data_IF_578058125497
#
_entry.id   IF_578058125497
#
_cell.length_a   1.000
_cell.length_b   1.000
_cell.length_c   1.000
_cell.angle_alpha   90.00
_cell.angle_beta   90.00
_cell.angle_gamma   90.00
#
_symmetry.space_group_name_H-M   'P 1'
#
loop_
_entity.id
_entity.type
_entity.pdbx_description
1 polymer ?
#
# COMPACT_ATOMS: atom_id res chain seq x y z
N UNK A 1 -17.10 15.97 -38.67
CA UNK A 1 -16.41 16.79 -37.61
C UNK A 1 -16.63 15.63 -36.44
N UNK A 2 -15.25 14.84 -35.45
CA UNK A 2 -14.80 14.45 -35.01
C UNK A 2 -16.45 13.93 -33.83
N UNK A 3 -16.93 14.95 -33.28
CA UNK A 3 -17.88 14.52 -32.38
C UNK A 3 -18.71 14.16 -32.77
N UNK A 4 -19.08 14.25 -34.28
CA UNK A 4 -20.55 14.11 -34.76
C UNK A 4 -20.16 12.43 -35.48
N UNK A 5 -18.84 12.20 -35.11
CA UNK A 5 -18.65 10.66 -35.26
C UNK A 5 -18.68 10.34 -33.84
N UNK A 6 -18.66 10.67 -32.75
CA UNK A 6 -18.76 10.03 -31.43
C UNK A 6 -17.12 9.51 -31.08
N UNK A 7 -15.94 10.18 -32.05
CA UNK A 7 -14.69 10.13 -31.51
C UNK A 7 -14.53 10.97 -30.68
N UNK A 8 -13.81 10.50 -29.25
CA UNK A 8 -12.68 11.43 -28.55
C UNK A 8 -11.66 12.16 -29.27
N UNK A 9 -11.26 13.38 -28.95
CA UNK A 9 -10.23 13.99 -29.37
C UNK A 9 -9.39 14.84 -28.20
N UNK A 10 -8.28 14.66 -28.84
CA UNK A 10 -6.95 15.59 -27.75
C UNK A 10 -6.64 16.49 -29.03
N UNK A 11 -6.72 17.54 -28.60
CA UNK A 11 -5.83 18.63 -29.41
C UNK A 11 -4.84 19.03 -28.71
N UNK A 12 -3.14 18.78 -29.39
CA UNK A 12 -2.34 19.66 -28.78
C UNK A 12 -2.62 21.16 -28.35
N UNK A 13 -2.23 21.46 -27.25
CA UNK A 13 -1.40 22.85 -26.48
C UNK A 13 -3.07 23.50 -26.67
N UNK A 14 -4.39 22.40 -26.76
CA UNK A 14 -5.83 23.55 -26.94
C UNK A 14 -6.56 22.47 -26.23
N UNK A 15 -5.99 23.11 -24.78
CA UNK A 15 -7.20 22.12 -23.73
C UNK A 15 -9.08 22.17 -23.84
N UNK A 16 -9.42 23.62 -24.01
CA UNK A 16 -10.90 23.26 -24.21
C UNK A 16 -11.85 22.63 -25.50
N UNK A 17 -10.63 22.13 -26.11
CA UNK A 17 -11.43 21.19 -27.20
C UNK A 17 -10.59 19.68 -26.70
N UNK A 18 -10.49 19.65 -25.81
CA UNK A 18 -9.90 18.23 -25.69
C UNK A 18 -11.48 17.13 -24.39
N UNK A 19 -11.70 16.17 -24.83
CA UNK A 19 -12.68 15.52 -24.90
C UNK A 19 -11.49 14.92 -23.55
N UNK A 20 -10.62 14.22 -23.72
CA UNK A 20 -9.23 13.83 -22.99
C UNK A 20 -8.26 14.56 -22.60
N UNK A 21 -7.25 14.09 -21.72
CA UNK A 21 -5.63 14.63 -21.83
C UNK A 21 -5.15 13.29 -21.48
N UNK A 22 -3.56 13.49 -22.34
CA UNK A 22 -3.40 12.11 -22.25
C UNK A 22 -2.20 12.23 -20.90
N UNK A 23 -1.57 11.37 -19.70
CA UNK A 23 -1.18 11.46 -19.10
C UNK A 23 0.25 11.28 -19.52
N UNK A 24 1.49 11.60 -18.95
CA UNK A 24 2.65 11.14 -18.97
C UNK A 24 2.70 9.56 -18.07
N UNK A 25 3.36 9.37 -18.82
CA UNK A 25 3.39 7.86 -18.53
C UNK A 25 4.93 6.80 -18.21
N UNK A 26 5.11 6.23 -17.35
CA UNK A 26 5.84 5.48 -17.07
C UNK A 26 5.55 3.81 -17.63
N UNK A 27 6.51 3.00 -18.21
CA UNK A 27 6.26 2.01 -18.86
C UNK A 27 7.31 1.16 -18.21
N UNK A 28 6.94 -0.19 -17.81
CA UNK A 28 7.87 -1.82 -17.37
C UNK A 28 7.48 -2.99 -17.14
N UNK A 29 6.86 -2.97 -18.71
CA UNK A 29 6.64 -3.90 -19.68
C UNK A 29 4.58 -3.69 -18.81
N UNK A 30 4.52 -4.74 -18.09
CA UNK A 30 2.63 -4.47 -18.08
C UNK A 30 2.31 -3.98 -16.84
N UNK A 31 3.56 -3.33 -15.97
CA UNK A 31 3.23 -2.31 -15.34
C UNK A 31 3.44 -0.91 -16.00
N UNK A 32 2.36 0.14 -15.86
CA UNK A 32 2.26 1.36 -16.64
C UNK A 32 1.63 2.20 -15.21
N UNK A 33 2.30 3.40 -15.11
CA UNK A 33 2.25 4.19 -14.16
C UNK A 33 1.74 5.63 -14.74
N UNK A 34 -0.14 6.11 -14.91
CA UNK A 34 -0.37 7.09 -15.00
C UNK A 34 -0.33 8.54 -14.52
N UNK A 35 0.38 9.61 -15.10
CA UNK A 35 0.51 10.75 -14.17
C UNK A 35 -0.11 12.00 -14.70
N UNK A 36 -0.83 12.73 -14.42
CA UNK A 36 -1.44 13.71 -14.41
C UNK A 36 -1.82 15.05 -13.83
N UNK A 37 -2.19 16.18 -14.13
CA UNK A 37 -2.06 16.95 -13.43
C UNK A 37 -3.85 17.58 -13.91
N UNK A 38 -4.59 16.66 -14.82
CA UNK A 38 -5.70 17.33 -15.96
C UNK A 38 -5.49 18.86 -16.52
N UNK A 39 -4.47 18.89 -17.00
CA UNK A 39 -3.38 20.00 -17.72
C UNK A 39 -3.44 21.26 -17.07
N UNK A 40 -3.56 21.05 -15.81
CA UNK A 40 -2.91 22.30 -14.97
C UNK A 40 -1.32 22.76 -15.20
N UNK A 41 -0.43 21.60 -14.71
CA UNK A 41 1.17 21.90 -14.95
C UNK A 41 1.62 20.72 -15.42
N UNK A 42 2.29 21.12 -16.54
CA UNK A 42 2.73 19.64 -17.30
C UNK A 42 4.23 20.08 -16.70
N UNK A 43 4.81 20.80 -16.59
CA UNK A 43 6.32 21.23 -15.36
C UNK A 43 6.65 19.99 -14.27
N UNK A 44 5.21 20.28 -13.55
CA UNK A 44 5.21 19.69 -11.59
C UNK A 44 4.83 17.62 -12.59
N UNK A 45 4.11 17.64 -13.21
CA UNK A 45 3.96 16.21 -13.60
C UNK A 45 5.29 15.92 -14.53
N UNK A 46 6.78 16.41 -14.73
CA UNK A 46 7.43 15.91 -15.50
C UNK A 46 8.59 15.64 -13.96
N UNK A 47 8.29 16.70 -13.24
CA UNK A 47 9.09 16.48 -11.95
C UNK A 47 9.06 15.27 -11.14
N UNK A 48 7.33 15.28 -10.91
CA UNK A 48 6.89 14.05 -10.28
C UNK A 48 7.17 12.49 -11.15
N UNK A 49 7.02 12.83 -11.82
CA UNK A 49 7.96 11.22 -13.47
C UNK A 49 9.38 11.07 -12.61
N UNK A 50 10.37 12.04 -12.88
CA UNK A 50 11.40 12.38 -12.78
C UNK A 50 11.64 11.42 -11.56
N UNK A 51 11.00 11.89 -10.25
CA UNK A 51 11.61 11.07 -8.90
C UNK A 51 10.74 9.99 -9.19
N UNK A 52 9.82 9.43 -10.04
CA UNK A 52 8.81 8.06 -9.77
C UNK A 52 10.11 7.06 -10.44
N UNK A 53 10.62 8.03 -11.73
CA UNK A 53 11.56 7.06 -12.87
C UNK A 53 12.94 6.63 -11.65
N UNK A 54 13.20 7.62 -10.72
CA UNK A 54 14.58 7.69 -9.82
C UNK A 54 14.26 6.03 -8.64
N UNK A 55 13.02 5.93 -8.38
CA UNK A 55 12.92 5.14 -7.34
C UNK A 55 12.08 3.90 -7.85
N UNK A 56 11.65 3.83 -8.86
CA UNK A 56 11.01 2.14 -9.07
C UNK A 56 11.90 1.16 -9.87
N UNK A 57 12.04 0.01 -9.65
CA UNK A 57 13.05 -0.95 -10.12
C UNK A 57 12.65 -1.19 -11.69
N UNK A 58 13.77 -1.70 -12.47
CA UNK A 58 14.13 -1.59 -13.87
C UNK A 58 12.95 -3.07 -14.03
N UNK A 59 12.87 -3.84 -13.15
CA UNK A 59 12.59 -5.37 -13.48
C UNK A 59 11.28 -5.06 -13.11
N UNK A 60 10.26 -4.09 -12.77
CA UNK A 60 8.74 -4.52 -12.48
C UNK A 60 7.99 -5.12 -13.58
N UNK A 61 8.56 -5.14 -14.77
CA UNK A 61 8.04 -6.05 -16.02
C UNK A 61 8.10 -7.39 -15.86
N UNK A 62 9.28 -8.00 -15.22
CA UNK A 62 9.67 -8.80 -15.01
C UNK A 62 8.85 -9.32 -13.83
N UNK A 63 8.91 -8.71 -13.14
CA UNK A 63 8.06 -9.43 -11.78
C UNK A 63 6.66 -9.51 -11.94
N UNK A 64 6.13 -8.40 -12.77
CA UNK A 64 5.01 -8.60 -13.10
C UNK A 64 4.18 -9.85 -14.05
N UNK A 65 4.92 -10.55 -14.61
CA UNK A 65 5.42 -11.33 -15.89
C UNK A 65 5.39 -12.64 -15.39
N UNK A 66 6.54 -12.39 -13.83
CA UNK A 66 6.40 -13.95 -13.17
C UNK A 66 5.30 -14.18 -12.20
N UNK A 67 4.30 -12.93 -11.27
CA UNK A 67 3.50 -13.43 -10.73
C UNK A 67 2.26 -13.61 -11.67
N UNK A 68 2.15 -12.97 -12.54
CA UNK A 68 1.04 -13.81 -14.05
C UNK A 68 1.46 -15.33 -13.87
N UNK A 69 2.46 -15.47 -13.87
CA UNK A 69 2.68 -17.30 -14.31
C UNK A 69 2.32 -17.84 -13.66
N UNK A 70 2.71 -17.28 -12.10
CA UNK A 70 2.03 -17.97 -10.88
C UNK A 70 0.53 -18.32 -10.67
N UNK A 71 -0.06 -17.40 -11.12
CA UNK A 71 -1.68 -17.20 -10.87
C UNK A 71 -2.45 -18.31 -10.60
N UNK A 72 -2.08 -19.33 -11.75
CA UNK A 72 -2.82 -20.98 -11.31
C UNK A 72 -2.48 -21.51 -9.98
N UNK A 73 -0.81 -21.73 -10.02
CA UNK A 73 -0.35 -22.81 -8.91
C UNK A 73 -0.28 -22.41 -7.99
N UNK A 74 -0.62 -20.77 -7.47
CA UNK A 74 -0.74 -20.39 -6.21
C UNK A 74 -1.76 -20.24 -5.79
N UNK A 75 -3.13 -20.59 -6.69
CA UNK A 75 -4.34 -20.11 -6.31
C UNK A 75 -4.87 -21.85 -5.72
N UNK A 76 -3.82 -23.12 -6.61
CA UNK A 76 -4.11 -24.42 -5.99
C UNK A 76 -3.28 -24.70 -4.47
N UNK A 77 -1.85 -24.16 -4.27
CA UNK A 77 -1.60 -23.70 -3.32
C UNK A 77 -1.74 -23.60 -1.84
N UNK A 78 -2.30 -22.30 -2.16
CA UNK A 78 -2.94 -21.12 -1.12
C UNK A 78 -4.70 -20.86 -1.45
N UNK A 79 -5.67 -21.66 -1.28
CA UNK A 79 -7.08 -21.64 -1.48
C UNK A 79 -7.41 -20.15 -0.96
N UNK A 80 -7.04 -20.01 0.46
CA UNK A 80 -7.29 -18.13 0.86
C UNK A 80 -6.63 -17.34 0.37
N UNK A 81 -7.41 -16.13 0.12
CA UNK A 81 -7.48 -15.04 -0.80
C UNK A 81 -6.29 -14.48 -0.09
N UNK A 82 -6.44 -14.17 1.34
CA UNK A 82 -5.59 -13.63 2.56
C UNK A 82 -4.33 -14.30 2.07
N UNK A 83 -4.50 -15.59 2.62
CA UNK A 83 -3.03 -16.22 2.23
C UNK A 83 -2.16 -16.25 1.00
N UNK A 84 -2.72 -15.90 0.16
CA UNK A 84 -2.06 -15.33 -1.46
C UNK A 84 -1.68 -13.91 -1.16
N UNK A 85 -2.73 -13.14 -0.77
CA UNK A 85 -1.76 -11.47 -0.46
C UNK A 85 -0.87 -12.18 0.50
N UNK A 86 -0.52 -11.99 1.71
CA UNK A 86 0.37 -12.53 2.67
C UNK A 86 1.27 -12.32 1.54
N UNK A 87 1.57 -14.17 0.66
CA UNK A 87 2.44 -14.69 0.52
C UNK A 87 3.16 -13.17 -0.83
N UNK A 88 1.98 -12.80 -1.38
CA UNK A 88 2.54 -12.24 -2.17
C UNK A 88 3.66 -10.47 -1.52
N UNK A 89 2.77 -10.02 -0.64
CA UNK A 89 3.64 -8.84 0.18
C UNK A 89 4.89 -9.65 0.80
N UNK A 90 4.92 -10.88 1.42
CA UNK A 90 5.88 -10.90 1.54
C UNK A 90 7.22 -11.72 0.19
N UNK A 91 6.74 -11.88 -0.42
CA UNK A 91 7.53 -11.68 -2.44
C UNK A 91 8.11 -11.15 -2.55
N UNK A 92 7.04 -9.89 -2.94
CA UNK A 92 7.72 -8.52 -3.34
C UNK A 92 8.37 -7.49 -1.96
N UNK A 93 8.30 -7.81 -0.64
CA UNK A 93 9.14 -7.09 0.26
C UNK A 93 10.32 -7.68 0.32
N UNK A 94 10.70 -8.79 -0.55
CA UNK A 94 12.09 -9.45 -0.64
C UNK A 94 13.57 -9.02 -1.11
N UNK A 95 14.38 -7.77 -0.79
CA UNK A 95 15.17 -7.38 -1.89
C UNK A 95 15.84 -7.96 -2.89
N UNK A 96 15.95 -9.27 -2.85
CA UNK A 96 16.28 -9.79 -3.85
C UNK A 96 15.54 -9.79 -5.27
N UNK A 97 13.63 -9.75 -4.85
CA UNK A 97 13.40 -9.73 -5.76
C UNK A 97 13.16 -8.60 -7.17
N UNK A 98 13.65 -7.52 -5.94
CA UNK A 98 13.87 -6.05 -6.97
C UNK A 98 15.29 -6.03 -7.92
N UNK A 99 16.27 -7.54 -6.98
CA UNK A 99 17.86 -7.02 -7.79
C UNK A 99 17.65 -8.48 -8.60
N UNK A 100 16.56 -9.06 -9.20
CA UNK A 100 16.50 -10.25 -9.58
C UNK A 100 16.73 -10.10 -11.24
N UNK A 101 17.04 -10.52 -11.78
CA UNK A 101 17.41 -10.38 -13.12
C UNK A 101 16.46 -11.55 -14.56
N UNK A 102 16.18 -12.50 -13.80
CA UNK A 102 15.62 -13.32 -14.74
C UNK A 102 14.50 -14.55 -13.98
N UNK A 103 13.94 -14.96 -14.55
CA UNK A 103 13.03 -16.01 -14.22
C UNK A 103 13.02 -16.71 -13.19
N UNK A 104 14.56 -17.08 -13.17
CA UNK A 104 15.22 -18.45 -12.69
C UNK A 104 15.52 -17.88 -11.09
N UNK A 105 15.72 -16.99 -11.12
CA UNK A 105 16.16 -16.06 -9.42
C UNK A 105 15.05 -16.17 -8.88
N UNK A 106 14.12 -15.25 -9.90
CA UNK A 106 12.98 -15.24 -9.02
C UNK A 106 11.79 -16.18 -8.80
N UNK A 107 12.15 -17.83 -9.53
CA UNK A 107 11.71 -19.19 -9.34
C UNK A 107 11.83 -19.52 -7.41
N UNK A 108 13.61 -19.40 -7.66
CA UNK A 108 14.46 -19.63 -6.61
C UNK A 108 13.68 -18.88 -5.30
N UNK A 109 13.66 -17.71 -4.71
CA UNK A 109 12.87 -17.00 -4.41
C UNK A 109 11.25 -17.25 -3.99
N UNK A 110 10.70 -17.44 -5.47
CA UNK A 110 9.19 -18.02 -4.76
C UNK A 110 8.96 -19.34 -4.06
N UNK A 111 9.89 -20.44 -4.63
CA UNK A 111 9.89 -21.50 -3.48
C UNK A 111 10.71 -21.37 -2.33
N UNK A 112 11.28 -21.04 -2.24
CA UNK A 112 12.08 -20.07 -0.80
C UNK A 112 10.91 -19.65 0.12
N UNK A 113 10.22 -18.72 -0.39
CA UNK A 113 9.19 -18.06 0.07
C UNK A 113 7.75 -19.08 0.53
N UNK A 114 7.68 -19.95 -0.39
CA UNK A 114 6.76 -21.29 -0.15
C UNK A 114 6.79 -22.04 0.50
N UNK A 115 8.30 -22.45 1.17
CA UNK A 115 8.96 -23.23 1.63
C UNK A 115 8.96 -22.47 3.45
N UNK A 116 8.81 -21.40 3.65
CA UNK A 116 8.63 -20.63 4.75
C UNK A 116 7.24 -20.72 5.16
N UNK A 117 6.45 -20.88 6.43
CA UNK A 117 5.35 -20.63 6.73
C UNK A 117 5.04 -19.13 6.76
N UNK A 118 3.66 -18.56 6.13
CA UNK A 118 3.40 -17.42 6.00
C UNK A 118 3.39 -16.71 7.47
N UNK A 119 3.25 -15.92 8.06
CA UNK A 119 3.28 -15.40 9.34
C UNK A 119 1.91 -14.83 9.45
N UNK A 120 1.31 -15.87 9.91
CA UNK A 120 0.03 -15.79 10.26
C UNK A 120 -0.38 -15.35 11.39
N UNK A 121 0.69 -14.76 11.90
CA UNK A 121 0.02 -13.89 13.50
C UNK A 121 -0.25 -12.64 13.20
N UNK A 122 -1.15 -12.31 13.93
CA UNK A 122 -1.19 -11.20 13.75
C UNK A 122 -0.55 -9.73 14.51
N UNK A 123 -0.38 -8.68 14.37
CA UNK A 123 0.83 -7.96 14.73
C UNK A 123 -0.22 -6.10 15.15
N UNK A 124 0.59 -6.00 16.02
CA UNK A 124 0.01 -4.87 16.68
C UNK A 124 0.82 -3.55 16.59
N UNK A 125 0.36 -2.53 15.98
CA UNK A 125 1.46 -1.27 16.66
C UNK A 125 0.86 0.29 16.27
N UNK A 126 1.25 0.46 17.56
CA UNK A 126 0.87 1.67 18.29
C UNK A 126 1.49 2.91 17.45
N UNK A 127 0.79 3.56 16.82
CA UNK A 127 1.30 4.95 16.35
C UNK A 127 0.67 6.20 17.13
N UNK A 128 1.77 7.23 17.68
CA UNK A 128 1.61 8.34 18.52
C UNK A 128 1.24 9.58 17.14
N UNK A 129 0.03 10.34 16.86
CA UNK A 129 -0.05 11.31 16.09
C UNK A 129 0.34 12.38 16.99
N UNK A 130 0.70 12.80 16.32
CA UNK A 130 1.86 14.41 16.36
C UNK A 130 0.33 15.20 15.52
N UNK A 131 0.29 17.09 15.92
CA UNK A 131 -0.43 17.79 15.05
C UNK A 131 -0.01 17.92 13.41
N UNK A 132 1.62 17.08 13.20
CA UNK A 132 1.78 17.32 12.07
C UNK A 132 2.64 16.17 11.15
N UNK A 133 1.52 15.76 10.62
CA UNK A 133 1.36 14.24 9.78
C UNK A 133 2.94 14.09 8.65
N UNK A 134 3.52 15.42 8.18
CA UNK A 134 4.75 15.03 8.28
C UNK A 134 5.65 14.46 8.67
N UNK A 135 5.35 14.85 10.15
CA UNK A 135 6.60 14.01 10.48
C UNK A 135 6.44 12.81 11.30
N UNK A 136 5.59 12.04 10.55
CA UNK A 136 5.54 10.75 11.24
C UNK A 136 6.86 10.13 10.46
N UNK A 137 7.35 9.28 11.49
CA UNK A 137 8.29 8.21 11.08
C UNK A 137 8.07 7.56 9.54
N UNK A 138 9.12 7.30 8.60
CA UNK A 138 8.98 6.34 7.38
C UNK A 138 8.23 5.07 7.69
N UNK A 139 9.00 4.78 8.94
CA UNK A 139 8.38 3.30 9.57
C UNK A 139 6.85 3.25 10.07
N UNK A 140 6.39 4.47 10.43
CA UNK A 140 4.76 4.50 10.55
C UNK A 140 4.25 4.19 9.69
N UNK A 141 4.60 4.95 8.58
CA UNK A 141 3.86 4.95 6.96
C UNK A 141 3.94 3.11 6.58
N UNK A 142 4.97 2.63 6.71
CA UNK A 142 5.18 1.35 6.63
C UNK A 142 4.35 0.24 7.31
N UNK A 143 4.33 -0.14 8.23
CA UNK A 143 3.58 -0.26 9.14
C UNK A 143 1.50 -0.04 8.80
N UNK A 144 1.35 1.05 8.80
CA UNK A 144 0.03 2.06 7.73
C UNK A 144 -0.32 1.20 6.64
N UNK A 145 0.46 1.00 6.04
CA UNK A 145 0.45 0.84 4.39
C UNK A 145 0.37 -1.13 4.61
N UNK A 146 0.93 -1.69 5.70
CA UNK A 146 0.44 -3.22 5.84
C UNK A 146 -0.74 -3.54 6.55
N UNK A 147 -0.99 -2.75 7.15
CA UNK A 147 -2.46 -2.67 8.03
C UNK A 147 -3.88 -3.35 7.46
N UNK A 148 -4.10 -4.41 8.18
CA UNK A 148 -5.70 -4.79 7.59
C UNK A 148 -6.82 -4.23 8.28
N UNK A 149 -6.50 -3.54 9.73
CA UNK A 149 -7.41 -3.03 10.69
C UNK A 149 -6.95 -1.47 11.44
N UNK A 150 -6.94 -0.27 10.87
CA UNK A 150 -7.03 1.19 11.98
C UNK A 150 -7.97 1.39 12.51
N UNK A 151 -7.10 1.23 13.92
CA UNK A 151 -8.07 1.75 15.24
C UNK A 151 -7.63 2.95 15.10
N UNK A 152 -8.60 4.06 15.36
CA UNK A 152 -8.18 5.08 15.77
C UNK A 152 -9.23 6.11 16.99
N UNK A 153 -8.21 6.89 17.37
CA UNK A 153 -9.06 7.49 19.03
C UNK A 153 -9.82 8.24 17.87
N UNK A 154 -11.22 9.14 18.60
CA UNK A 154 -12.06 10.07 18.06
C UNK A 154 -10.90 10.92 18.33
N UNK A 155 -10.50 11.48 19.15
CA UNK A 155 -9.18 12.55 19.90
C UNK A 155 -8.00 12.97 18.59
N UNK A 156 -7.83 11.62 17.34
CA UNK A 156 -6.99 11.98 16.66
C UNK A 156 -7.44 12.89 15.34
N UNK A 157 -6.62 13.59 14.54
CA UNK A 157 -7.08 14.52 12.95
C UNK A 157 -7.16 13.44 12.89
N UNK A 158 -7.96 13.42 11.38
CA UNK A 158 -8.20 12.29 10.54
C UNK A 158 -7.08 11.98 9.34
N UNK A 159 -6.48 13.21 8.86
CA UNK A 159 -5.29 13.50 8.00
C UNK A 159 -4.52 12.24 7.46
N UNK A 160 -3.91 11.53 8.69
CA UNK A 160 -3.29 10.46 8.81
C UNK A 160 -3.58 9.39 8.51
N UNK A 161 -5.24 9.66 8.66
CA UNK A 161 -6.08 8.34 7.92
C UNK A 161 -5.97 8.09 6.21
N UNK A 162 -5.28 8.66 5.75
CA UNK A 162 -5.19 9.28 4.23
C UNK A 162 -4.22 8.45 3.92
N UNK A 163 -3.10 7.86 4.85
CA UNK A 163 -1.89 7.29 4.75
C UNK A 163 -1.92 5.61 5.09
N UNK A 164 -3.17 5.20 5.46
CA UNK A 164 -3.38 4.00 5.67
C UNK A 164 -3.70 3.44 4.43
N UNK A 165 -3.26 2.10 4.11
CA UNK A 165 -3.61 0.96 3.13
C UNK A 165 -5.45 1.53 2.93
N UNK A 166 -5.67 1.78 1.68
CA UNK A 166 -6.94 1.95 0.98
C UNK A 166 -7.99 1.07 1.33
N UNK A 167 -7.78 -0.02 1.25
CA UNK A 167 -8.78 -1.53 1.77
C UNK A 167 -8.33 -1.85 3.08
N UNK A 168 -7.89 -1.27 4.07
CA UNK A 168 -7.83 -1.62 5.52
C UNK A 168 -9.33 -1.32 6.04
N UNK A 169 -9.64 -2.18 7.02
CA UNK A 169 -11.00 -1.55 7.66
C UNK A 169 -10.60 -0.38 8.93
N UNK A 170 -11.07 0.60 8.80
CA UNK A 170 -10.78 1.52 9.47
C UNK A 170 -12.51 1.65 10.78
N UNK A 171 -11.63 1.58 12.29
CA UNK A 171 -12.55 1.69 13.11
C UNK A 171 -12.37 3.06 14.31
N UNK A 172 -12.85 3.92 14.76
CA UNK A 172 -13.04 4.37 15.97
C UNK A 172 -13.03 3.92 17.28
N UNK A 173 -12.48 4.33 17.68
CA UNK A 173 -12.92 3.98 19.47
C UNK A 173 -12.60 5.23 20.59
N UNK A 174 -13.74 5.54 21.34
CA UNK A 174 -13.45 6.98 22.44
C UNK A 174 -12.74 6.31 23.48
N UNK A 175 -12.52 5.48 24.65
CA UNK A 175 -12.15 4.94 25.48
C UNK A 175 -11.55 3.85 25.67
N UNK A 176 -10.27 3.22 26.48
CA UNK A 176 -9.88 1.96 26.60
C UNK A 176 -10.55 0.81 26.40
N UNK A 177 -11.54 0.77 26.89
CA UNK A 177 -12.58 -0.46 27.27
C UNK A 177 -13.15 -0.86 26.13
N UNK A 178 -13.56 -0.11 25.28
CA UNK A 178 -13.52 -0.23 24.05
C UNK A 178 -12.73 -0.63 22.82
N UNK A 179 -11.76 -0.13 23.13
CA UNK A 179 -10.23 -0.63 22.43
C UNK A 179 -10.09 -1.82 22.61
N UNK A 180 -9.77 -2.18 23.89
CA UNK A 180 -9.76 -3.80 24.53
C UNK A 180 -10.27 -4.54 23.91
N UNK A 181 -11.60 -4.20 23.83
CA UNK A 181 -12.30 -5.35 23.40
C UNK A 181 -12.00 -5.31 21.53
N UNK A 182 -11.88 -4.34 21.16
CA UNK A 182 -11.62 -4.19 19.46
C UNK A 182 -10.59 -4.80 19.17
N UNK A 183 -9.16 -4.82 19.97
CA UNK A 183 -7.78 -5.56 19.99
C UNK A 183 -8.22 -7.08 20.00
N UNK A 184 -9.00 -7.32 21.15
CA UNK A 184 -8.67 -9.01 21.07
C UNK A 184 -9.99 -9.59 20.22
N UNK A 185 -10.73 -8.84 19.78
CA UNK A 185 -10.87 -9.38 18.21
C UNK A 185 -10.61 -9.86 17.43
N UNK A 186 -9.60 -8.15 17.17
CA UNK A 186 -8.41 -8.15 15.96
C UNK A 186 -7.12 -9.40 16.13
N UNK A 187 -6.85 -9.56 17.42
CA UNK A 187 -5.76 -10.76 18.07
C UNK A 187 -6.44 -12.36 17.80
N UNK A 188 -7.66 -12.24 18.31
CA UNK A 188 -8.46 -13.55 17.51
C UNK A 188 -8.17 -13.86 15.74
N UNK A 189 -8.71 -12.94 15.34
CA UNK A 189 -8.43 -13.04 13.58
C UNK A 189 -7.20 -12.91 13.50
N UNK A 190 -6.40 -12.86 13.72
CA UNK A 190 -4.86 -12.35 13.34
C UNK A 190 -4.63 -11.56 12.72
N UNK A 191 -5.16 -10.47 12.87
CA UNK A 191 -4.97 -9.24 11.92
C UNK A 191 -3.59 -8.16 11.90
N UNK A 192 -2.93 -7.57 11.37
CA UNK A 192 -2.55 -6.68 11.59
C UNK A 192 -3.00 -5.34 11.53
N UNK A 193 -2.52 -4.95 13.05
CA UNK A 193 -3.38 -3.84 13.64
C UNK A 193 -2.19 -2.46 13.27
N UNK A 194 -3.03 -1.48 13.22
CA UNK A 194 -2.50 0.16 13.37
C UNK A 194 -3.48 0.68 14.74
N UNK A 195 -3.04 0.87 15.50
CA UNK A 195 -3.41 1.91 16.47
C UNK A 195 -3.29 3.33 16.49
N UNK A 196 -3.94 4.02 16.69
CA UNK A 196 -3.95 6.08 16.34
C UNK A 196 -4.02 6.50 17.51
N UNK A 197 -3.05 7.35 18.51
CA UNK A 197 -3.41 7.66 19.49
C UNK A 197 -3.09 9.39 19.48
N UNK A 198 -3.38 9.90 20.55
CA UNK A 198 -2.89 11.23 20.33
C UNK A 198 -1.58 11.32 21.09
N UNK A 199 -0.28 11.70 20.43
CA UNK A 199 1.23 12.20 20.91
C UNK A 199 0.62 12.52 22.56
N UNK A 200 1.25 12.30 23.90
CA UNK A 200 1.81 12.56 25.05
C UNK A 200 0.40 11.96 25.68
N UNK A 201 -0.20 10.78 24.92
CA UNK A 201 -1.91 10.13 25.62
C UNK A 201 -1.09 9.01 26.14
N UNK A 202 -1.57 9.13 27.78
CA UNK A 202 -1.01 8.22 28.77
C UNK A 202 -2.05 6.97 29.02
N UNK A 203 -3.29 7.45 28.59
CA UNK A 203 -4.48 6.52 28.62
C UNK A 203 -4.40 4.57 28.26
N UNK A 204 -3.64 4.70 27.81
CA UNK A 204 -3.96 3.68 26.81
C UNK A 204 -2.51 2.80 26.45
N UNK A 205 -1.43 3.24 27.91
CA UNK A 205 -0.09 2.23 27.90
C UNK A 205 -0.13 0.83 28.24
N UNK A 206 -0.92 0.73 29.13
CA UNK A 206 -1.46 -0.63 29.59
C UNK A 206 -1.75 -1.71 28.64
N UNK A 207 -2.29 -1.41 27.63
CA UNK A 207 -2.99 -1.87 26.28
C UNK A 207 -2.12 -2.08 25.45
N UNK A 208 -0.54 -1.39 25.55
CA UNK A 208 0.25 -1.31 24.86
C UNK A 208 1.51 -2.77 24.63
N UNK A 209 1.62 -2.76 26.19
CA UNK A 209 1.75 -4.45 26.47
C UNK A 209 3.77 -3.97 26.09
N UNK A 210 4.02 -5.41 25.06
CA UNK A 210 5.00 -5.20 24.52
C UNK A 210 4.92 -5.22 22.77
N UNK A 211 3.85 -5.02 22.25
CA UNK A 211 4.20 -4.44 21.11
C UNK A 211 4.71 -3.31 20.71
N UNK A 212 5.02 -2.62 19.21
CA UNK A 212 5.56 -1.97 18.53
C UNK A 212 5.01 -0.78 18.54
N UNK A 213 5.54 0.61 19.56
CA UNK A 213 5.02 1.50 19.52
C UNK A 213 6.14 2.71 18.74
N UNK A 214 5.41 3.28 18.18
CA UNK A 214 5.88 4.43 17.20
C UNK A 214 5.66 5.55 17.71
#
# INVERSE_FOLDING_TARGET
NAKELGILVNVVDDKPYCDFITPSMINRGRIQIAISSGGASPVLIRNIREKLEAILPQNMGLMAEFANSKRNSIKEALPSVDLRRKFWEQFFSNPDVENARNNRELETIYQATMANPLDEKGSCTWIHLGKDVEMLPIKAVRYMQQAELALYSTKCESDAMELVRRDAEREAFSNAAELSDKLAKAKKDNLRVCVFIPQGTSEFMLLQGQDLVI
#
